data_IF_870482168941
#
_entry.id   IF_870482168941
#
_cell.length_a   1.000
_cell.length_b   1.000
_cell.length_c   1.000
_cell.angle_alpha   90.00
_cell.angle_beta   90.00
_cell.angle_gamma   90.00
#
_symmetry.space_group_name_H-M   'P 1'
#
loop_
_entity.id
_entity.type
_entity.pdbx_description
1 polymer ?
#
# COMPACT_ATOMS: atom_id res chain seq x y z
N UNK A 1 -34.68 -24.93 10.23
CA UNK A 1 -33.55 -23.56 10.17
C UNK A 1 -33.15 -23.91 8.79
N UNK A 2 -33.14 -22.50 8.04
CA UNK A 2 -32.18 -22.22 6.92
C UNK A 2 -30.84 -22.34 7.47
N UNK A 3 -29.80 -22.86 6.96
CA UNK A 3 -28.69 -22.86 6.76
C UNK A 3 -28.52 -21.40 6.33
N UNK A 4 -27.73 -20.74 7.64
CA UNK A 4 -27.23 -19.48 7.12
C UNK A 4 -26.22 -19.44 5.83
N UNK A 5 -26.82 -18.88 5.09
CA UNK A 5 -26.14 -18.38 3.79
C UNK A 5 -24.69 -18.12 3.89
N UNK A 6 -24.14 -18.77 3.64
CA UNK A 6 -22.24 -18.36 4.37
C UNK A 6 -22.06 -17.38 2.61
N UNK A 7 -21.96 -16.14 3.42
CA UNK A 7 -20.99 -15.45 2.46
C UNK A 7 -19.67 -15.31 1.76
N UNK A 8 -19.11 -15.28 0.65
CA UNK A 8 -18.45 -15.29 0.03
C UNK A 8 -17.13 -14.45 0.42
N UNK A 9 -16.64 -15.02 0.96
CA UNK A 9 -15.55 -14.22 2.00
C UNK A 9 -14.70 -13.12 0.68
N UNK A 10 -14.68 -11.79 1.59
CA UNK A 10 -14.00 -10.66 0.31
C UNK A 10 -12.87 -10.35 0.68
N UNK A 11 -11.93 -10.70 0.43
CA UNK A 11 -10.27 -10.13 0.47
C UNK A 11 -9.81 -8.55 -0.52
N UNK A 12 -9.58 -7.97 0.93
CA UNK A 12 -8.61 -6.15 0.09
C UNK A 12 -7.26 -6.72 -0.49
N UNK A 13 -7.16 -6.86 -1.37
CA UNK A 13 -5.43 -6.72 -2.50
C UNK A 13 -5.36 -5.19 -2.47
N UNK A 14 -4.53 -4.58 -2.03
CA UNK A 14 -4.15 -3.35 -2.33
C UNK A 14 -2.54 -3.34 -2.67
N UNK A 15 -2.52 -2.12 -3.33
CA UNK A 15 -0.81 -2.33 -4.41
C UNK A 15 -0.02 -0.54 -4.09
N UNK A 16 0.94 -0.72 -3.93
CA UNK A 16 1.68 0.72 -3.88
C UNK A 16 0.56 1.81 -2.82
N UNK A 17 0.59 2.83 -3.76
CA UNK A 17 -0.48 4.12 -3.01
C UNK A 17 -1.73 3.45 -2.82
N UNK A 18 -2.24 2.57 -3.53
CA UNK A 18 -3.64 1.81 -2.94
C UNK A 18 -3.51 1.08 -1.62
N UNK A 19 -2.19 0.65 -1.14
CA UNK A 19 -2.20 0.13 0.49
C UNK A 19 -2.73 1.36 1.35
N UNK A 20 -2.30 2.86 1.16
CA UNK A 20 -2.70 3.59 2.22
C UNK A 20 -4.13 3.73 1.86
N UNK A 21 -4.79 4.14 0.91
CA UNK A 21 -5.94 4.26 0.74
C UNK A 21 -6.82 2.95 0.89
N UNK A 22 -6.33 1.45 0.92
CA UNK A 22 -7.23 -0.09 1.48
C UNK A 22 -7.09 -0.06 2.73
N UNK A 23 -5.83 0.21 3.39
CA UNK A 23 -5.91 0.57 4.81
C UNK A 23 -7.03 1.50 5.62
N UNK A 24 -7.32 2.65 5.19
CA UNK A 24 -7.86 3.47 5.01
C UNK A 24 -9.67 2.98 4.89
N UNK A 25 -9.73 2.66 4.12
CA UNK A 25 -11.02 1.39 4.03
C UNK A 25 -11.51 0.66 5.16
N UNK A 26 -10.25 -0.14 4.80
CA UNK A 26 -10.54 -1.20 6.59
C UNK A 26 -11.00 -0.27 7.56
N UNK A 27 -10.26 0.24 8.02
CA UNK A 27 -10.18 1.80 8.94
C UNK A 27 -11.43 2.20 9.08
N UNK A 28 -12.31 2.45 7.96
CA UNK A 28 -13.22 3.13 8.01
C UNK A 28 -14.92 2.36 8.13
N UNK A 29 -14.80 1.08 8.77
CA UNK A 29 -15.62 0.00 8.62
C UNK A 29 -16.76 -0.06 7.89
N UNK A 30 -16.71 -0.09 6.91
CA UNK A 30 -17.85 0.43 5.77
C UNK A 30 -18.25 -0.90 5.46
N UNK A 31 -17.22 -1.74 5.26
CA UNK A 31 -16.61 -2.98 5.14
C UNK A 31 -16.95 -4.03 5.67
N UNK A 32 -16.95 -5.46 5.68
CA UNK A 32 -16.60 -6.50 6.20
C UNK A 32 -15.53 -7.27 5.21
N UNK A 33 -14.44 -7.47 5.46
CA UNK A 33 -12.99 -7.96 4.99
C UNK A 33 -12.49 -9.25 5.48
N UNK A 34 -12.98 -10.53 5.12
CA UNK A 34 -11.80 -11.64 5.47
C UNK A 34 -11.00 -11.89 5.73
N UNK A 35 -10.11 -10.79 4.71
CA UNK A 35 -8.18 -10.76 5.16
C UNK A 35 -8.18 -9.69 4.18
N UNK A 36 -7.25 -9.06 3.87
CA UNK A 36 -6.17 -8.06 3.68
C UNK A 36 -4.90 -8.21 3.20
N UNK A 37 -4.53 -7.16 2.10
CA UNK A 37 -3.15 -8.01 1.24
C UNK A 37 -2.36 -6.57 0.90
N UNK A 38 -0.88 -6.05 1.75
CA UNK A 38 -0.65 -4.96 0.87
C UNK A 38 0.39 -4.93 0.65
N UNK A 39 0.70 -4.93 -0.83
CA UNK A 39 2.00 -5.07 -1.76
C UNK A 39 2.35 -3.73 -2.19
N UNK A 40 4.06 -3.84 -2.18
CA UNK A 40 4.87 -2.02 -1.76
C UNK A 40 4.12 -1.24 -0.82
N UNK A 41 3.71 -1.75 0.58
CA UNK A 41 2.80 -0.29 1.33
C UNK A 41 3.58 0.47 1.32
N UNK A 42 2.66 1.56 0.69
CA UNK A 42 2.82 2.99 0.94
C UNK A 42 2.36 3.64 1.84
N UNK A 43 2.75 3.44 3.16
CA UNK A 43 2.68 4.03 4.60
C UNK A 43 3.39 4.90 4.67
N UNK A 44 4.38 5.48 4.23
CA UNK A 44 4.67 6.65 4.29
C UNK A 44 6.16 6.69 3.35
N UNK A 45 5.68 8.33 2.58
CA UNK A 45 6.81 8.15 1.23
C UNK A 45 8.57 8.47 2.04
N UNK A 46 9.26 8.18 1.83
CA UNK A 46 11.02 8.90 1.57
C UNK A 46 11.20 10.20 1.08
N UNK A 47 10.77 11.38 2.18
CA UNK A 47 11.15 12.22 1.91
C UNK A 47 12.66 13.10 1.12
N UNK A 48 12.83 12.82 -0.19
CA UNK A 48 14.20 13.34 -0.90
C UNK A 48 14.16 15.00 0.25
N UNK A 49 15.57 15.66 -0.01
CA UNK A 49 15.57 17.09 0.98
C UNK A 49 14.44 18.00 -0.17
N UNK A 50 14.33 18.06 -1.59
CA UNK A 50 13.86 18.76 -2.19
C UNK A 50 11.94 18.84 -1.67
N UNK A 51 11.29 17.64 -1.62
CA UNK A 51 10.54 17.30 -0.97
C UNK A 51 10.53 17.79 0.31
N UNK A 52 11.04 18.14 0.99
CA UNK A 52 11.56 17.94 2.68
C UNK A 52 10.94 19.92 2.64
N UNK A 53 11.17 20.18 1.52
CA UNK A 53 11.59 21.86 1.29
C UNK A 53 10.09 21.83 0.86
N UNK A 54 9.56 21.79 0.01
CA UNK A 54 8.38 21.40 -0.58
C UNK A 54 6.99 21.26 0.18
N UNK A 55 7.34 19.65 1.40
CA UNK A 55 5.84 19.84 2.53
C UNK A 55 5.87 20.97 3.45
N UNK A 56 7.54 21.64 4.00
CA UNK A 56 6.95 22.82 4.56
C UNK A 56 6.12 24.03 3.91
N UNK A 57 5.80 24.11 2.80
CA UNK A 57 4.74 25.26 2.33
C UNK A 57 3.52 24.64 1.47
N UNK A 58 3.21 23.30 1.55
CA UNK A 58 2.61 22.39 1.05
C UNK A 58 1.01 22.66 1.73
N UNK A 59 1.17 23.27 3.34
CA UNK A 59 -0.05 23.62 3.34
C UNK A 59 -0.92 24.59 2.61
N UNK A 60 0.03 26.08 2.29
CA UNK A 60 -0.37 26.96 1.99
C UNK A 60 -0.73 26.47 0.47
N UNK A 61 0.30 25.88 -0.11
CA UNK A 61 -0.03 25.32 -1.83
C UNK A 61 -0.81 24.84 -2.10
N UNK A 62 -1.21 24.24 -1.26
CA UNK A 62 -2.39 23.16 -1.34
C UNK A 62 -4.02 24.00 -1.41
N UNK A 63 -3.89 25.03 -0.49
CA UNK A 63 -5.20 25.90 -0.45
C UNK A 63 -5.47 26.99 -1.60
N UNK A 64 -4.15 27.44 -1.91
CA UNK A 64 -4.04 28.45 -2.75
C UNK A 64 -3.88 28.32 -4.40
N UNK A 65 -3.31 27.03 -4.33
CA UNK A 65 -3.15 26.25 -5.53
C UNK A 65 -3.11 24.58 -5.78
N UNK A 66 -4.48 24.32 -5.32
CA UNK A 66 -4.40 23.03 -5.28
C UNK A 66 -4.38 21.76 -6.36
N UNK A 67 -4.75 22.64 -7.71
CA UNK A 67 -4.25 21.85 -9.23
C UNK A 67 -2.76 22.00 -9.29
N UNK A 68 -1.84 23.14 -8.91
CA UNK A 68 -0.82 23.10 -9.04
C UNK A 68 0.54 21.79 -9.25
N UNK A 69 1.06 21.37 -9.94
CA UNK A 69 1.92 20.11 -9.81
C UNK A 69 2.77 20.26 -9.21
N UNK A 70 3.05 19.35 -8.52
CA UNK A 70 4.39 19.34 -7.92
C UNK A 70 5.21 18.14 -7.98
N UNK A 71 6.49 18.29 -7.85
CA UNK A 71 7.69 17.14 -8.56
C UNK A 71 7.12 16.22 -7.85
N UNK A 72 7.43 15.13 -8.67
CA UNK A 72 7.23 13.49 -8.23
C UNK A 72 8.22 12.85 -7.13
N UNK A 73 7.22 12.06 -6.30
CA UNK A 73 8.15 11.96 -4.85
C UNK A 73 8.66 10.74 -5.35
N UNK A 74 8.67 10.05 -6.45
CA UNK A 74 9.37 8.89 -6.74
C UNK A 74 10.36 8.91 -7.85
N UNK A 75 11.41 8.26 -7.57
CA UNK A 75 12.22 8.08 -9.23
C UNK A 75 11.98 6.85 -9.55
N UNK A 76 11.20 6.93 -10.97
CA UNK A 76 11.04 5.90 -12.00
C UNK A 76 11.83 4.87 -11.37
N UNK A 77 13.25 4.55 -11.58
CA UNK A 77 14.14 3.90 -11.85
C UNK A 77 13.59 2.78 -10.61
N UNK A 78 13.26 3.47 -9.46
CA UNK A 78 13.56 3.04 -8.48
C UNK A 78 11.93 1.37 -8.28
N UNK A 79 11.34 1.71 -9.31
CA UNK A 79 9.80 1.17 -9.10
C UNK A 79 10.18 -0.33 -9.79
N UNK A 80 10.78 -0.95 -10.89
CA UNK A 80 10.73 -2.20 -10.96
C UNK A 80 12.40 -1.70 -11.61
N UNK A 81 13.20 -3.38 -11.43
CA UNK A 81 14.00 -3.65 -12.73
C UNK A 81 13.51 -4.54 -14.38
N UNK A 82 12.24 -4.46 -14.59
CA UNK A 82 11.67 -5.06 -15.58
C UNK A 82 12.08 -3.15 -16.55
N UNK A 83 13.07 -4.03 -17.43
CA UNK A 83 12.85 -2.46 -18.60
C UNK A 83 11.50 -2.59 -19.58
N UNK A 84 11.26 -4.07 -19.50
CA UNK A 84 9.46 -4.18 -20.27
C UNK A 84 8.58 -2.92 -19.40
N UNK A 85 8.50 -3.81 -18.17
CA UNK A 85 7.43 -3.07 -17.18
C UNK A 85 7.35 -1.45 -17.53
N UNK A 86 8.20 -0.51 -18.01
CA UNK A 86 8.70 0.37 -18.32
C UNK A 86 8.21 1.09 -19.81
N UNK A 87 8.19 -0.06 -20.70
CA UNK A 87 8.04 0.47 -22.09
C UNK A 87 6.31 0.20 -22.13
N UNK A 88 5.62 -0.91 -21.51
CA UNK A 88 4.12 -0.94 -21.15
C UNK A 88 3.79 0.09 -20.33
N UNK A 89 3.84 0.63 -19.92
CA UNK A 89 3.79 1.55 -18.81
C UNK A 89 3.84 3.31 -19.31
N UNK A 90 4.24 3.14 -19.90
CA UNK A 90 4.67 4.93 -20.85
C UNK A 90 3.66 4.68 -22.36
N UNK A 91 3.42 3.38 -22.89
CA UNK A 91 2.68 2.97 -23.79
C UNK A 91 1.07 2.80 -23.45
N UNK A 92 0.79 2.48 -22.34
CA UNK A 92 -0.41 2.25 -21.92
C UNK A 92 -0.91 3.52 -21.78
N UNK A 93 -2.52 4.00 -22.54
CA UNK A 93 -3.10 5.46 -22.45
C UNK A 93 -3.74 5.68 -21.26
N UNK A 94 -4.07 4.68 -20.77
CA UNK A 94 -4.64 4.75 -18.92
C UNK A 94 -3.67 4.95 -18.28
N UNK A 95 -2.64 4.67 -18.57
CA UNK A 95 -1.81 5.80 -17.26
C UNK A 95 -1.73 6.86 -17.11
N UNK A 96 -1.42 7.56 -16.31
CA UNK A 96 -1.02 8.80 -15.70
C UNK A 96 0.50 9.24 -15.33
N UNK A 97 0.56 10.43 -16.37
CA UNK A 97 1.69 10.39 -16.27
C UNK A 97 2.45 10.93 -14.19
N UNK A 98 3.16 10.55 -14.20
CA UNK A 98 3.67 10.57 -12.54
C UNK A 98 4.29 12.25 -12.05
N UNK A 99 4.34 12.75 -12.89
CA UNK A 99 4.39 14.83 -13.19
C UNK A 99 2.99 14.75 -13.06
N UNK A 100 2.36 14.28 -13.06
CA UNK A 100 0.61 14.91 -12.66
C UNK A 100 0.52 15.14 -11.32
N UNK A 101 0.87 14.50 -10.24
CA UNK A 101 0.43 14.42 -8.96
C UNK A 101 0.21 16.15 -8.52
N UNK A 102 -0.84 16.57 -7.84
CA UNK A 102 -1.02 17.75 -7.48
C UNK A 102 -0.89 18.40 -6.18
N UNK A 103 -0.46 19.50 -5.47
CA UNK A 103 -0.33 19.90 -4.51
C UNK A 103 -1.24 19.50 -3.77
N UNK A 104 -2.98 19.19 -3.90
CA UNK A 104 -4.02 18.77 -3.32
C UNK A 104 -3.48 17.09 -3.04
N UNK A 105 -3.35 16.47 -4.03
CA UNK A 105 -3.15 15.12 -4.00
C UNK A 105 -1.66 14.90 -2.86
N UNK A 106 -0.64 15.81 -2.71
CA UNK A 106 0.20 15.32 -2.17
C UNK A 106 -0.40 15.56 -0.62
N UNK A 107 -1.13 16.57 -0.31
CA UNK A 107 -1.34 17.01 0.79
C UNK A 107 -2.67 16.40 1.80
N UNK A 108 -3.18 15.80 1.27
CA UNK A 108 -4.36 14.85 1.34
C UNK A 108 -3.45 13.15 1.67
N UNK A 109 -2.74 12.75 1.12
CA UNK A 109 -1.87 11.50 1.18
C UNK A 109 -1.05 12.11 2.41
N UNK A 110 -0.19 12.64 2.85
CA UNK A 110 0.31 13.17 3.94
C UNK A 110 -0.45 13.23 5.16
N UNK A 111 -1.64 14.05 4.45
CA UNK A 111 -2.49 13.77 5.73
C UNK A 111 -3.47 12.83 5.87
N UNK A 112 -3.39 11.19 5.17
CA UNK A 112 -4.00 10.32 5.45
C UNK A 112 -2.63 9.17 5.82
N UNK A 113 -1.28 9.66 5.62
CA UNK A 113 -0.28 8.95 6.24
C UNK A 113 0.13 9.00 7.70
N UNK A 114 -0.69 10.07 7.79
CA UNK A 114 -0.52 11.10 9.52
C UNK A 114 -1.38 10.56 10.33
N UNK A 115 -2.22 10.08 9.78
CA UNK A 115 -3.79 9.76 10.66
C UNK A 115 -3.63 8.18 10.75
N UNK A 116 -2.90 7.41 9.67
CA UNK A 116 -2.72 6.20 9.75
C UNK A 116 -1.45 6.23 11.15
N UNK A 117 -0.68 7.08 11.24
CA UNK A 117 0.79 7.23 12.27
C UNK A 117 0.17 7.42 14.29
N UNK A 118 -0.96 8.04 14.34
CA UNK A 118 -1.79 7.20 15.25
C UNK A 118 -3.12 7.15 15.52
N UNK A 119 -3.97 6.63 14.89
CA UNK A 119 -5.03 5.39 14.66
C UNK A 119 -4.60 4.47 15.33
N UNK A 120 -5.66 4.35 17.07
CA UNK A 120 -5.41 4.03 17.73
C UNK A 120 -6.10 2.54 17.55
N UNK A 121 -7.24 2.17 16.46
CA UNK A 121 -7.76 1.36 16.10
C UNK A 121 -6.67 -0.18 15.48
N UNK A 122 -5.47 0.35 14.50
CA UNK A 122 -4.51 -0.48 14.48
C UNK A 122 -3.53 -1.15 15.67
N UNK A 123 -3.69 -0.98 16.68
CA UNK A 123 -2.85 -1.10 18.46
C UNK A 123 -3.73 -1.83 19.14
N UNK A 124 -5.15 -1.70 19.01
CA UNK A 124 -6.22 -2.29 19.80
C UNK A 124 -6.66 -3.74 18.97
N UNK A 125 -6.62 -4.97 20.35
CA UNK A 125 -6.99 -6.40 19.22
C UNK A 125 -7.93 -6.62 18.86
N UNK A 126 -8.86 -5.62 19.68
CA UNK A 126 -10.43 -6.15 19.41
C UNK A 126 -10.99 -5.56 18.23
N UNK A 127 -9.81 -5.00 17.85
CA UNK A 127 -10.60 -3.56 16.27
C UNK A 127 -11.05 -4.82 15.33
N UNK A 128 -11.74 -4.14 14.64
CA UNK A 128 -12.15 -4.67 13.17
C UNK A 128 -10.79 -5.10 12.49
N UNK A 129 -10.13 -3.86 12.35
CA UNK A 129 -9.08 -4.16 11.51
C UNK A 129 -7.68 -5.14 12.03
N UNK A 130 -7.79 -5.04 13.01
CA UNK A 130 -7.09 -6.41 14.01
C UNK A 130 -7.41 -7.55 13.83
N UNK A 131 -8.62 -7.93 13.66
CA UNK A 131 -9.49 -9.15 13.89
C UNK A 131 -9.36 -9.59 12.63
N UNK A 132 -8.91 -9.14 11.38
CA UNK A 132 -8.64 -9.02 10.04
C UNK A 132 -7.07 -9.42 9.82
N UNK A 133 -7.50 -10.96 9.24
CA UNK A 133 -5.69 -11.67 8.50
C UNK A 133 -4.72 -10.53 7.92
N UNK A 134 -3.75 -10.41 8.11
CA UNK A 134 -2.95 -9.19 7.28
C UNK A 134 -1.67 -9.96 6.39
N UNK A 135 -1.80 -9.84 5.47
CA UNK A 135 0.00 -9.66 4.77
C UNK A 135 0.28 -9.34 4.01
N UNK A 136 1.97 -8.47 3.96
CA UNK A 136 2.50 -7.38 3.63
C UNK A 136 3.45 -7.94 3.27
N UNK A 137 3.53 -7.83 1.72
CA UNK A 137 4.90 -8.12 0.61
C UNK A 137 5.73 -6.85 0.52
N UNK A 138 7.15 -6.82 0.67
CA UNK A 138 7.87 -6.01 0.51
C UNK A 138 9.25 -6.52 -0.53
N UNK A 139 9.77 -5.59 -1.15
CA UNK A 139 10.72 -6.03 -1.56
C UNK A 139 11.80 -5.20 -1.18
N UNK A 140 12.98 -6.25 -0.89
CA UNK A 140 14.24 -5.77 -0.13
C UNK A 140 15.02 -4.58 -0.19
N UNK A 141 14.87 -4.78 -1.77
CA UNK A 141 15.43 -3.38 -2.79
C UNK A 141 14.45 -2.18 -3.01
N UNK A 142 13.27 -1.88 -2.47
CA UNK A 142 12.55 -1.10 -2.44
C UNK A 142 13.01 0.04 -1.89
N UNK A 143 13.28 1.18 -2.68
CA UNK A 143 13.74 2.67 -2.54
C UNK A 143 12.39 3.65 -2.39
N UNK A 144 11.17 3.36 -2.77
CA UNK A 144 10.17 4.37 -2.96
C UNK A 144 9.50 4.46 -1.64
N UNK A 145 9.39 3.29 -1.08
CA UNK A 145 8.36 3.09 0.26
C UNK A 145 9.47 3.20 1.36
N UNK A 146 9.68 4.08 2.80
CA UNK A 146 10.19 3.81 3.76
C UNK A 146 9.94 2.17 4.42
N UNK A 147 11.02 1.31 4.16
CA UNK A 147 10.47 -0.04 4.85
C UNK A 147 10.36 0.03 6.28
N UNK A 148 11.32 0.88 6.79
CA UNK A 148 11.42 0.89 8.37
C UNK A 148 10.13 1.42 8.91
N UNK A 149 9.54 2.42 8.36
CA UNK A 149 7.98 2.69 8.52
C UNK A 149 6.87 1.51 8.57
N UNK A 150 7.40 0.68 7.33
CA UNK A 150 6.16 -0.09 6.99
C UNK A 150 6.24 -0.99 8.16
N UNK A 151 7.70 -1.95 8.88
CA UNK A 151 8.32 -2.67 9.74
C UNK A 151 7.37 -2.27 11.05
N UNK A 152 7.47 -0.58 11.30
CA UNK A 152 6.69 -0.04 12.38
C UNK A 152 6.03 0.15 12.73
N UNK A 153 4.38 -0.10 11.39
CA UNK A 153 3.62 -0.07 11.17
C UNK A 153 2.70 -1.95 11.79
N UNK A 154 3.76 -2.44 10.89
CA UNK A 154 3.05 -3.70 11.27
C UNK A 154 3.66 -4.68 12.59
N UNK A 155 4.77 -3.89 13.36
CA UNK A 155 4.54 -4.02 14.96
C UNK A 155 3.70 -3.66 15.32
N UNK A 156 2.95 -2.55 15.33
CA UNK A 156 2.04 -2.10 15.89
C UNK A 156 0.94 -2.55 15.73
N UNK A 157 0.34 -3.07 14.59
CA UNK A 157 -0.63 -3.78 14.52
C UNK A 157 -0.66 -5.10 15.44
N UNK A 158 -1.66 -4.82 15.69
CA UNK A 158 -2.13 -5.81 17.13
C UNK A 158 -2.84 -6.89 16.48
N UNK A 159 -3.08 -7.37 15.23
CA UNK A 159 -3.37 -8.47 14.79
C UNK A 159 -2.75 -9.94 15.04
N UNK A 160 -3.42 -10.94 15.12
CA UNK A 160 -3.04 -12.02 15.91
C UNK A 160 -2.38 -12.98 14.64
N UNK A 161 -2.92 -12.91 13.43
CA UNK A 161 -2.75 -13.50 12.29
C UNK A 161 -2.08 -12.38 11.52
N UNK A 162 -0.44 -12.09 11.39
CA UNK A 162 -0.27 -11.01 10.80
C UNK A 162 1.07 -11.83 9.95
N UNK A 163 1.51 -11.26 8.67
CA UNK A 163 2.69 -12.03 7.89
C UNK A 163 2.90 -10.60 7.44
N UNK A 164 4.28 -11.02 7.73
CA UNK A 164 5.24 -10.46 6.52
C UNK A 164 6.52 -10.86 5.54
N UNK A 165 6.43 -10.39 4.40
CA UNK A 165 7.44 -11.44 3.60
C UNK A 165 8.08 -10.62 3.15
N UNK A 166 9.17 -10.26 3.49
CA UNK A 166 10.34 -9.46 2.31
C UNK A 166 11.01 -10.27 0.97
N UNK A 167 10.79 -9.63 -0.07
CA UNK A 167 11.84 -10.84 -1.11
C UNK A 167 12.81 -10.38 -1.44
N UNK A 168 13.70 -10.73 -1.49
CA UNK A 168 15.50 -10.26 -1.58
C UNK A 168 15.45 -9.80 -3.13
N UNK A 169 15.83 -8.49 -3.04
CA UNK A 169 16.61 -8.21 -4.52
C UNK A 169 15.35 -7.22 -5.18
N UNK A 170 14.10 -7.62 -4.92
CA UNK A 170 12.70 -6.96 -5.29
C UNK A 170 12.44 -5.49 -5.18
N UNK A 171 12.37 -4.69 -5.81
CA UNK A 171 12.04 -3.25 -6.38
C UNK A 171 10.17 -3.23 -5.31
N UNK A 172 10.07 -2.13 -5.85
CA UNK A 172 8.68 -1.35 -5.44
C UNK A 172 7.83 -2.30 -6.06
N UNK A 173 7.84 -2.95 -7.75
CA UNK A 173 6.67 -3.01 -7.98
C UNK A 173 6.73 -4.60 -8.25
N UNK A 174 6.68 -5.46 -7.10
CA UNK A 174 6.59 -6.54 -6.65
C UNK A 174 6.57 -7.79 -7.76
N UNK A 175 5.24 -7.25 -7.96
CA UNK A 175 4.16 -7.93 -8.93
C UNK A 175 4.54 -7.79 -10.62
N UNK A 176 5.25 -7.12 -11.06
CA UNK A 176 6.39 -6.57 -11.82
C UNK A 176 7.38 -6.95 -12.51
N UNK A 177 8.54 -6.95 -10.81
CA UNK A 177 9.88 -7.40 -11.04
C UNK A 177 9.62 -8.93 -12.04
N UNK A 178 11.10 -9.11 -11.91
CA UNK A 178 11.75 -10.44 -12.73
C UNK A 178 10.90 -11.86 -12.50
N UNK A 179 11.24 -11.63 -11.02
CA UNK A 179 10.87 -12.94 -9.95
C UNK A 179 9.08 -12.83 -8.99
N UNK A 180 8.13 -12.20 -9.86
CA UNK A 180 6.79 -12.05 -9.59
C UNK A 180 5.94 -13.24 -9.58
N UNK A 181 6.32 -14.01 -10.36
CA UNK A 181 5.65 -15.11 -10.41
C UNK A 181 6.20 -16.04 -8.81
N UNK A 182 7.12 -15.63 -8.07
CA UNK A 182 7.22 -16.16 -6.79
C UNK A 182 6.78 -15.14 -5.41
N UNK A 183 6.15 -14.16 -6.15
CA UNK A 183 5.56 -13.28 -4.93
C UNK A 183 4.33 -13.68 -5.03
N UNK A 184 3.41 -13.85 -6.20
CA UNK A 184 2.11 -14.50 -6.40
C UNK A 184 1.75 -15.82 -5.65
N UNK A 185 3.25 -16.97 -5.99
CA UNK A 185 3.30 -17.80 -5.46
C UNK A 185 2.86 -17.84 -4.23
N UNK A 186 3.19 -16.70 -3.41
CA UNK A 186 3.56 -16.78 -1.53
C UNK A 186 2.20 -16.33 -1.33
N UNK A 187 1.26 -15.32 -2.13
CA UNK A 187 0.29 -14.89 -1.79
C UNK A 187 -0.92 -15.63 -1.80
N UNK A 188 -0.77 -16.55 -2.73
CA UNK A 188 -1.88 -17.53 -3.26
C UNK A 188 -1.99 -18.95 -1.80
N UNK A 189 -0.47 -19.32 -1.44
CA UNK A 189 -0.35 -20.06 -0.67
C UNK A 189 -1.00 -19.61 0.06
N UNK A 190 -0.94 -18.16 0.75
CA UNK A 190 -0.92 -17.76 1.91
C UNK A 190 -2.26 -17.87 1.97
N UNK A 191 -3.28 -17.38 0.89
CA UNK A 191 -4.87 -17.55 0.48
C UNK A 191 -5.48 -19.00 1.03
N UNK A 192 -4.67 -19.42 0.64
CA UNK A 192 -5.43 -21.23 0.62
C UNK A 192 -5.14 -21.47 1.73
N UNK A 193 -4.00 -21.31 2.52
CA UNK A 193 -3.73 -21.67 4.05
C UNK A 193 -5.45 -21.03 4.66
N UNK A 194 -6.19 -19.87 4.44
CA UNK A 194 -7.28 -19.69 4.82
C UNK A 194 -8.58 -19.56 4.08
N UNK A 195 -8.50 -19.95 3.10
CA UNK A 195 -9.49 -20.27 2.36
C UNK A 195 -9.62 -22.08 1.61
N UNK A 196 -9.09 -22.78 2.08
CA UNK A 196 -8.96 -23.47 1.40
C UNK A 196 -10.54 -24.62 0.60
N UNK A 197 -11.23 -24.03 0.56
CA UNK A 197 -12.25 -24.60 0.02
C UNK A 197 -13.26 -23.42 -0.97
N UNK A 198 -12.15 -22.30 -1.73
CA UNK A 198 -12.67 -21.25 -2.04
C UNK A 198 -11.85 -21.38 -3.62
N UNK A 199 -10.66 -21.35 -3.35
CA UNK A 199 -9.89 -21.25 -4.57
C UNK A 199 -9.02 -22.56 -4.89
#
# INVERSE_FOLDING_TARGET
MMPAAVSTPIVLGAYSYGTLVGIHTVLARQHHFAAMCFIGPSLFIRLTPLLRLQAAFAGSLSTLFPEAHIVPAVNREWLCRDPGYFEDFDNDPLTTDTRKVTARMGSETRRAMRALAIDSQVAQPDSAFSQTPALFLIGSADRVVCQRQATRFFDRLASRDKEVKVFPGLYHCLLEDPEKEDVVRHLMQWLEQRFPNTL
#
